data_IF_925138161793
#
_entry.id   IF_925138161793
#
_cell.length_a   1.000
_cell.length_b   1.000
_cell.length_c   1.000
_cell.angle_alpha   90.00
_cell.angle_beta   90.00
_cell.angle_gamma   90.00
#
_symmetry.space_group_name_H-M   'P 1'
#
loop_
_entity.id
_entity.type
_entity.pdbx_description
1 polymer ?
#
# COMPACT_ATOMS: atom_id res chain seq x y z
N UNK A 1 1.90 -13.69 -16.80
CA UNK A 1 2.06 -13.43 -17.75
C UNK A 1 4.00 -13.12 -17.89
N UNK A 2 4.42 -13.63 -18.78
CA UNK A 2 6.28 -13.14 -18.82
C UNK A 2 6.37 -12.03 -19.36
N UNK A 3 6.74 -11.21 -18.87
CA UNK A 3 7.60 -9.86 -19.12
C UNK A 3 9.16 -10.32 -19.95
N UNK A 4 9.72 -9.71 -20.66
CA UNK A 4 10.87 -9.59 -21.21
C UNK A 4 11.37 -8.15 -20.62
N UNK A 5 12.33 -7.98 -20.00
CA UNK A 5 13.30 -6.65 -19.18
C UNK A 5 14.58 -6.50 -19.98
N UNK A 6 14.97 -5.29 -20.24
CA UNK A 6 16.17 -4.89 -20.87
C UNK A 6 17.11 -4.21 -20.22
N UNK A 7 18.28 -4.05 -20.06
CA UNK A 7 18.66 -3.49 -18.60
C UNK A 7 18.53 -1.67 -19.93
N UNK A 8 18.22 -0.72 -18.72
CA UNK A 8 18.58 1.07 -18.88
C UNK A 8 20.31 1.30 -19.20
N UNK A 9 19.83 2.03 -19.77
CA UNK A 9 21.45 3.23 -19.78
C UNK A 9 21.99 3.24 -18.95
N UNK A 10 20.47 4.61 -18.13
CA UNK A 10 20.33 5.48 -17.19
C UNK A 10 19.33 4.91 -16.45
N UNK A 11 19.30 5.43 -15.39
CA UNK A 11 17.51 5.99 -14.39
C UNK A 11 18.17 6.93 -13.90
N UNK A 12 17.06 7.92 -13.93
CA UNK A 12 17.04 9.31 -13.29
C UNK A 12 15.78 9.53 -13.24
N UNK A 13 15.02 10.42 -11.94
CA UNK A 13 14.20 10.68 -11.74
C UNK A 13 13.81 11.41 -10.56
N UNK A 14 12.47 11.40 -10.24
CA UNK A 14 11.89 11.89 -8.66
C UNK A 14 10.48 10.74 -8.85
N UNK A 15 10.33 9.72 -8.14
CA UNK A 15 9.26 9.14 -8.00
C UNK A 15 8.52 9.40 -6.62
N UNK A 16 7.22 9.19 -6.19
CA UNK A 16 6.58 8.50 -4.75
C UNK A 16 6.00 7.35 -5.18
N UNK A 17 6.63 6.79 -3.93
CA UNK A 17 6.15 5.19 -4.04
C UNK A 17 4.97 5.15 -3.27
N UNK A 18 3.68 4.26 -3.33
CA UNK A 18 2.64 3.69 -3.09
C UNK A 18 3.03 3.76 -1.09
N UNK A 19 1.88 3.56 -0.41
CA UNK A 19 2.46 3.71 0.89
C UNK A 19 2.79 1.85 1.08
N UNK A 20 3.44 2.07 2.55
CA UNK A 20 3.91 0.38 3.15
C UNK A 20 2.88 -0.31 3.25
N UNK A 21 2.73 -1.22 2.93
CA UNK A 21 1.87 -2.74 2.85
C UNK A 21 2.15 -3.32 4.15
N UNK A 22 2.76 -3.32 5.42
CA UNK A 22 2.50 -3.76 6.39
C UNK A 22 2.55 -2.65 7.23
N UNK A 23 2.28 -1.46 7.03
CA UNK A 23 1.88 -0.41 8.08
C UNK A 23 0.25 -0.18 7.74
N UNK A 24 0.14 -0.19 6.48
CA UNK A 24 -1.26 0.11 5.62
C UNK A 24 -2.04 -1.04 6.72
N UNK A 25 -1.79 -2.57 6.67
CA UNK A 25 -2.95 -3.28 7.36
C UNK A 25 -2.76 -3.16 8.97
N UNK A 26 -1.73 -2.77 9.28
CA UNK A 26 -1.45 -2.86 10.76
C UNK A 26 -2.56 -1.23 11.23
N UNK A 27 -2.29 -0.57 10.58
CA UNK A 27 -3.42 0.72 10.57
C UNK A 27 -4.38 0.78 10.66
N UNK A 28 -4.77 -0.47 9.40
CA UNK A 28 -6.49 -0.34 9.16
C UNK A 28 -6.98 -1.28 10.33
N UNK A 29 -6.17 -2.35 10.74
CA UNK A 29 -6.90 -3.50 12.26
C UNK A 29 -6.94 -2.79 13.22
N UNK A 30 -6.03 -2.20 13.87
CA UNK A 30 -5.28 -1.49 14.77
C UNK A 30 -6.84 0.07 14.97
N UNK A 31 -6.87 0.50 13.94
CA UNK A 31 -8.47 1.59 13.96
C UNK A 31 -9.84 1.23 13.81
N UNK A 32 -9.76 0.01 13.43
CA UNK A 32 -11.04 -0.98 13.16
C UNK A 32 -11.80 -1.64 14.39
N UNK A 33 -10.61 -1.85 15.20
CA UNK A 33 -10.85 -2.19 17.22
C UNK A 33 -10.79 -0.72 17.99
N UNK A 34 -10.43 0.09 17.34
CA UNK A 34 -10.44 1.56 18.48
C UNK A 34 -11.63 2.12 18.22
N UNK A 35 -11.92 2.83 19.65
CA UNK A 35 -12.78 3.59 19.25
C UNK A 35 -12.96 4.81 18.98
N UNK A 36 -13.73 5.24 18.36
CA UNK A 36 -13.67 6.97 17.94
C UNK A 36 -13.48 6.68 16.36
N UNK A 37 -13.07 8.22 15.64
CA UNK A 37 -12.94 8.06 14.36
C UNK A 37 -11.73 8.55 13.63
N UNK A 38 -11.31 7.77 12.43
CA UNK A 38 -9.79 7.85 12.26
C UNK A 38 -9.41 8.27 10.71
N UNK A 39 -8.68 9.16 9.84
CA UNK A 39 -8.47 9.38 8.94
C UNK A 39 -7.41 9.08 8.37
N UNK A 40 -7.43 7.85 7.69
CA UNK A 40 -5.77 7.06 7.03
C UNK A 40 -5.88 7.53 5.76
N UNK A 41 -4.21 8.15 5.37
CA UNK A 41 -3.97 8.56 3.90
C UNK A 41 -2.75 7.66 3.61
N UNK A 42 -2.45 8.12 2.22
CA UNK A 42 -1.31 7.25 2.14
C UNK A 42 -1.27 5.60 2.13
N UNK A 43 -2.41 4.87 2.32
CA UNK A 43 -2.49 3.70 2.19
C UNK A 43 -2.02 2.50 1.02
N UNK A 44 -1.41 1.70 0.90
CA UNK A 44 -0.87 0.95 0.29
C UNK A 44 -1.71 0.76 -0.87
N UNK A 45 -1.79 0.71 -2.18
CA UNK A 45 -3.13 0.31 -3.08
C UNK A 45 -2.95 -0.88 -3.65
N UNK A 46 -1.77 -2.24 -3.01
CA UNK A 46 -2.26 -3.45 -3.22
C UNK A 46 -3.26 -3.97 -3.04
N UNK A 47 -3.82 -5.17 -3.48
CA UNK A 47 -4.84 -5.89 -3.46
C UNK A 47 -5.34 -6.25 -2.42
N UNK A 48 -3.99 -6.56 -1.74
CA UNK A 48 -3.93 -7.28 0.07
C UNK A 48 -4.51 -6.56 1.28
N UNK A 49 -3.76 -5.20 1.13
CA UNK A 49 -4.96 -4.13 1.84
C UNK A 49 -5.51 -3.87 1.51
N UNK A 50 -6.67 -4.01 0.39
CA UNK A 50 -7.66 -4.38 0.02
C UNK A 50 -8.49 -5.13 -0.10
N UNK A 51 -7.89 -6.19 0.14
CA UNK A 51 -8.82 -7.47 0.83
C UNK A 51 -8.73 -7.44 2.45
N UNK A 52 -7.77 -6.87 3.35
CA UNK A 52 -8.12 -6.58 4.78
C UNK A 52 -9.59 -4.91 4.66
N UNK A 53 -9.61 -4.34 4.24
CA UNK A 53 -10.34 -3.32 3.95
C UNK A 53 -11.76 -4.01 4.02
N UNK A 54 -11.80 -5.14 2.68
CA UNK A 54 -13.44 -5.65 2.75
C UNK A 54 -13.45 -6.81 3.89
N UNK A 55 -12.73 -6.70 4.68
CA UNK A 55 -13.07 -8.13 5.51
C UNK A 55 -12.85 -7.15 6.92
N UNK A 56 -12.80 -6.19 7.38
CA UNK A 56 -12.76 -5.37 8.68
C UNK A 56 -14.66 -4.84 8.66
#
# INVERSE_FOLDING_TARGET
MAQQIRSPRILEGVITIPGDKSISHRALIFNAAAMGKACLSGLSTGSDVRSTIRCL
#
